data_IF_401142833155
#
_entry.id   IF_401142833155
#
_cell.length_a   1.000
_cell.length_b   1.000
_cell.length_c   1.000
_cell.angle_alpha   90.00
_cell.angle_beta   90.00
_cell.angle_gamma   90.00
#
_symmetry.space_group_name_H-M   'P 1'
#
loop_
_entity.id
_entity.type
_entity.pdbx_description
1 polymer ?
#
# COMPACT_ATOMS: atom_id res chain seq x y z
N UNK A 1 0.86 -0.63 35.96
CA UNK A 1 1.19 -0.48 34.58
C UNK A 1 2.19 -0.71 34.67
N UNK A 2 2.18 -2.10 34.46
CA UNK A 2 3.56 -2.97 33.94
C UNK A 2 4.85 -2.61 33.58
N UNK A 3 6.12 -1.97 33.93
CA UNK A 3 6.92 -2.03 32.82
C UNK A 3 7.29 -3.00 32.01
N UNK A 4 6.77 -3.23 30.77
CA UNK A 4 7.39 -3.94 29.83
C UNK A 4 8.96 -3.46 29.35
N UNK A 5 9.66 -5.02 30.10
CA UNK A 5 11.19 -5.21 29.53
C UNK A 5 11.55 -5.23 28.47
N UNK A 6 12.33 -4.16 27.84
CA UNK A 6 12.50 -4.80 26.30
C UNK A 6 13.48 -5.16 26.88
N UNK A 7 13.69 -6.47 26.02
CA UNK A 7 14.99 -7.66 25.61
C UNK A 7 15.38 -7.73 24.34
N UNK A 8 17.08 -8.16 24.72
CA UNK A 8 17.44 -8.57 23.35
C UNK A 8 16.17 -9.90 22.30
N UNK A 9 16.15 -10.14 21.35
CA UNK A 9 15.44 -10.71 20.55
C UNK A 9 13.97 -9.86 19.94
N UNK A 10 13.51 -8.75 21.33
CA UNK A 10 12.08 -8.52 20.95
C UNK A 10 12.42 -7.85 19.33
N UNK A 11 10.93 -8.36 19.07
CA UNK A 11 10.31 -7.72 18.07
C UNK A 11 9.67 -6.23 18.29
N UNK A 12 9.67 -5.21 17.58
CA UNK A 12 9.15 -3.94 17.63
C UNK A 12 8.43 -3.59 16.55
N UNK A 13 7.42 -2.75 16.19
CA UNK A 13 6.98 -2.16 15.10
C UNK A 13 7.07 -0.36 14.97
N UNK A 14 8.32 0.10 14.12
CA UNK A 14 8.31 1.49 14.27
C UNK A 14 8.46 2.31 13.07
N UNK A 15 8.54 3.97 12.75
CA UNK A 15 8.82 4.09 11.97
C UNK A 15 9.27 5.56 12.38
N UNK A 16 9.61 6.69 11.02
CA UNK A 16 10.14 7.85 11.39
C UNK A 16 9.76 8.53 12.46
N UNK A 17 8.14 8.60 13.58
CA UNK A 17 7.95 9.20 14.29
C UNK A 17 8.61 8.81 15.56
N UNK A 18 9.11 7.61 15.90
CA UNK A 18 9.74 7.02 16.52
C UNK A 18 11.07 6.92 16.40
N UNK A 19 11.99 6.61 15.20
CA UNK A 19 13.19 6.55 14.95
C UNK A 19 13.33 7.74 13.73
N UNK A 20 14.23 8.33 13.82
CA UNK A 20 14.19 9.54 12.26
C UNK A 20 14.89 9.63 11.17
N UNK A 21 15.90 7.89 11.75
CA UNK A 21 16.92 7.59 10.58
C UNK A 21 15.93 6.78 9.54
N UNK A 22 14.84 6.37 9.92
CA UNK A 22 13.90 5.61 9.40
C UNK A 22 13.33 6.01 8.04
N UNK A 23 12.82 6.11 7.02
CA UNK A 23 12.72 6.61 6.15
C UNK A 23 10.93 6.22 6.09
N UNK A 24 9.87 4.97 6.73
CA UNK A 24 8.72 4.18 6.42
C UNK A 24 8.68 3.16 7.88
N UNK A 25 7.55 2.92 7.96
CA UNK A 25 7.58 1.98 8.96
C UNK A 25 7.86 0.70 8.66
N UNK A 26 8.73 -0.10 9.57
CA UNK A 26 9.27 -1.37 9.53
C UNK A 26 9.29 -2.10 11.07
N UNK A 27 9.53 -3.35 10.85
CA UNK A 27 9.66 -4.06 11.64
C UNK A 27 11.44 -3.92 12.14
N UNK A 28 11.46 -3.93 13.43
CA UNK A 28 12.70 -4.21 14.06
C UNK A 28 12.76 -5.06 15.12
N UNK A 29 14.02 -5.73 14.95
CA UNK A 29 14.32 -6.74 16.06
C UNK A 29 15.32 -6.53 17.12
N UNK A 30 15.56 -6.32 18.23
CA UNK A 30 16.72 -6.10 19.16
C UNK A 30 17.59 -6.87 19.35
N UNK A 31 18.82 -5.80 19.12
CA UNK A 31 20.13 -6.87 18.58
C UNK A 31 20.75 -6.27 19.99
N UNK A 32 21.25 -5.24 20.15
CA UNK A 32 21.54 -5.06 21.82
C UNK A 32 21.09 -4.24 22.82
N UNK A 33 21.54 -3.69 24.09
CA UNK A 33 21.15 -2.72 25.16
C UNK A 33 22.08 -2.37 25.29
N UNK A 34 22.30 -0.67 24.91
CA UNK A 34 23.07 0.08 25.96
C UNK A 34 22.61 1.29 26.39
N UNK A 35 22.79 1.07 27.87
CA UNK A 35 21.98 2.43 28.67
C UNK A 35 21.09 2.48 28.20
N UNK A 36 20.57 3.38 28.07
CA UNK A 36 18.89 3.65 27.94
C UNK A 36 18.89 3.54 26.21
N UNK A 37 19.72 3.04 25.27
CA UNK A 37 19.35 3.05 24.03
C UNK A 37 19.30 1.62 23.47
N UNK A 38 18.85 1.50 22.60
CA UNK A 38 18.23 0.19 21.98
C UNK A 38 18.86 -0.03 20.41
N UNK A 39 19.75 -0.91 20.12
CA UNK A 39 20.47 -0.95 18.86
C UNK A 39 19.38 -2.55 17.87
N UNK A 40 18.95 -1.86 17.28
CA UNK A 40 18.11 -2.83 16.43
C UNK A 40 18.22 -3.11 15.17
N UNK A 41 18.25 -4.36 14.56
CA UNK A 41 18.44 -4.66 12.98
C UNK A 41 17.02 -4.34 12.20
N UNK A 42 16.60 -3.54 11.41
CA UNK A 42 15.43 -3.71 10.47
C UNK A 42 15.50 -5.38 10.17
N UNK A 43 14.23 -5.71 9.91
CA UNK A 43 14.04 -6.99 9.52
C UNK A 43 11.93 -7.29 9.02
N UNK A 44 12.30 -8.40 8.21
CA UNK A 44 10.83 -8.99 7.52
C UNK A 44 11.25 -9.79 6.60
N UNK A 45 9.66 -9.91 5.52
CA UNK A 45 10.16 -10.72 4.92
C UNK A 45 10.97 -10.47 3.50
N UNK A 46 11.30 -9.55 3.58
CA UNK A 46 11.74 -8.98 1.88
C UNK A 46 13.16 -8.38 2.57
N UNK A 47 13.99 -8.58 3.97
CA UNK A 47 14.89 -8.09 4.46
C UNK A 47 15.97 -8.89 4.13
N UNK A 48 17.33 -9.22 3.11
CA UNK A 48 18.39 -10.05 3.05
C UNK A 48 19.25 -10.00 4.77
N UNK A 49 19.98 -11.07 5.04
CA UNK A 49 20.45 -11.36 6.38
C UNK A 49 21.88 -10.80 6.13
N UNK A 50 22.21 -10.57 5.07
CA UNK A 50 23.97 -9.90 4.30
C UNK A 50 23.72 -8.47 4.60
N UNK A 51 22.37 -7.76 4.97
CA UNK A 51 22.65 -6.16 4.40
C UNK A 51 21.33 -5.87 5.80
N UNK A 52 22.43 -6.53 7.48
CA UNK A 52 20.59 -5.74 8.12
C UNK A 52 21.43 -4.50 8.53
N UNK A 53 20.31 -3.37 8.34
CA UNK A 53 20.42 -2.09 8.40
C UNK A 53 20.14 -1.77 10.02
N UNK A 54 21.27 -1.74 10.73
CA UNK A 54 21.35 -1.08 12.24
C UNK A 54 20.91 0.25 12.45
N UNK A 55 19.67 0.22 13.56
CA UNK A 55 19.18 1.49 13.91
C UNK A 55 19.27 1.79 15.59
N UNK A 56 19.41 3.22 15.93
CA UNK A 56 19.74 2.77 17.70
C UNK A 56 18.41 4.10 17.70
N UNK A 57 17.73 3.29 18.79
CA UNK A 57 16.16 3.70 19.34
C UNK A 57 16.01 3.74 21.03
N UNK A 58 15.65 4.52 21.73
CA UNK A 58 15.18 4.93 22.95
C UNK A 58 15.01 3.26 23.62
N UNK A 59 15.08 2.92 24.58
CA UNK A 59 14.67 1.88 25.13
C UNK A 59 12.94 1.76 25.88
N UNK A 60 12.46 3.28 26.33
CA UNK A 60 11.31 4.05 26.49
C UNK A 60 10.44 3.83 25.06
N UNK A 61 10.92 4.11 24.10
CA UNK A 61 9.66 4.39 22.51
C UNK A 61 10.23 2.35 22.20
N UNK A 62 10.94 1.64 22.19
CA UNK A 62 11.02 0.18 21.76
C UNK A 62 10.23 -0.56 23.13
N UNK A 63 9.82 -0.19 24.19
CA UNK A 63 9.22 -0.93 25.11
C UNK A 63 7.70 -0.34 24.80
N UNK A 64 7.23 0.22 24.28
CA UNK A 64 6.04 1.01 23.75
C UNK A 64 5.53 0.76 22.68
N UNK A 65 6.17 -0.13 21.93
CA UNK A 65 6.22 -0.32 20.54
C UNK A 65 6.47 -2.00 19.94
N UNK A 66 7.24 -2.92 21.49
CA UNK A 66 6.88 -4.23 21.09
C UNK A 66 5.72 -4.72 20.69
N UNK A 67 6.12 -5.71 19.70
CA UNK A 67 4.82 -6.48 18.56
C UNK A 67 5.03 -8.04 19.65
N UNK A 68 3.94 -8.71 19.38
CA UNK A 68 3.98 -10.13 20.23
C UNK A 68 5.33 -10.93 19.11
N UNK A 69 6.05 -11.69 19.17
CA UNK A 69 6.96 -12.67 18.52
C UNK A 69 6.16 -13.64 17.65
N UNK A 70 4.67 -13.95 17.51
CA UNK A 70 3.95 -14.29 16.52
C UNK A 70 4.07 -13.93 15.24
N UNK A 71 3.55 -12.16 15.07
CA UNK A 71 3.45 -11.15 14.51
C UNK A 71 4.78 -12.01 13.02
N UNK A 72 5.55 -12.16 13.32
CA UNK A 72 6.91 -12.43 12.50
C UNK A 72 6.79 -13.91 11.59
N UNK A 73 5.93 -14.34 11.85
CA UNK A 73 4.70 -15.92 10.93
C UNK A 73 4.36 -15.07 10.06
N UNK A 74 3.83 -14.31 9.35
CA UNK A 74 3.00 -13.71 8.71
C UNK A 74 3.50 -11.89 8.49
N UNK A 75 4.50 -11.76 9.02
CA UNK A 75 4.78 -10.21 9.21
C UNK A 75 3.55 -9.06 8.52
N UNK A 76 2.22 -9.24 9.53
CA UNK A 76 1.18 -8.13 8.97
C UNK A 76 1.60 -6.50 8.74
N UNK A 77 2.91 -6.09 9.24
CA UNK A 77 3.64 -4.97 9.30
C UNK A 77 4.19 -4.62 8.35
N UNK A 78 4.76 -5.42 7.42
CA UNK A 78 5.59 -5.14 6.45
C UNK A 78 4.98 -5.08 5.19
N UNK A 79 3.14 -5.18 4.87
CA UNK A 79 2.30 -4.81 4.07
C UNK A 79 1.75 -2.88 4.40
N UNK A 80 1.98 -2.40 5.66
CA UNK A 80 1.43 -0.89 5.93
C UNK A 80 1.85 -0.44 5.09
N UNK A 81 1.28 0.67 4.33
CA UNK A 81 2.06 1.78 2.89
C UNK A 81 1.85 0.73 1.27
N UNK A 82 1.60 -0.51 1.82
CA UNK A 82 2.22 -1.54 0.04
C UNK A 82 1.15 -1.03 -0.12
N UNK A 83 1.78 -0.82 -1.82
CA UNK A 83 0.10 -1.14 -2.81
C UNK A 83 0.55 -3.04 -3.18
N UNK A 84 -0.72 -2.65 -2.92
CA UNK A 84 -1.23 -4.65 -3.08
C UNK A 84 -2.26 -5.20 -4.02
N UNK A 85 -2.22 -6.12 -4.73
CA UNK A 85 -3.28 -6.70 -5.19
C UNK A 85 -3.86 -8.03 -4.41
N UNK A 86 -4.97 -7.91 -4.07
CA UNK A 86 -5.80 -9.11 -3.21
C UNK A 86 -6.67 -9.91 -3.28
N UNK A 87 -7.09 -11.18 -2.96
CA UNK A 87 -8.55 -11.52 -3.35
C UNK A 87 -9.61 -11.04 -2.82
N UNK A 88 -10.40 -10.39 -3.60
CA UNK A 88 -11.85 -9.26 -2.37
C UNK A 88 -12.56 -10.96 -1.53
N UNK A 89 -12.44 -11.03 -0.12
CA UNK A 89 -13.15 -11.88 0.80
C UNK A 89 -14.24 -12.23 0.88
N UNK A 90 -15.11 -11.28 0.03
CA UNK A 90 -16.30 -11.12 0.78
C UNK A 90 -17.03 -9.93 -0.44
N UNK A 91 -18.39 -10.25 -0.18
CA UNK A 91 -19.07 -9.05 -1.21
C UNK A 91 -19.67 -10.10 -2.71
N UNK A 92 -20.18 -9.37 -4.00
CA UNK A 92 -20.43 -9.42 -4.98
C UNK A 92 -19.29 -9.51 -6.03
N UNK A 93 -18.25 -9.12 -5.81
CA UNK A 93 -17.02 -9.54 -6.07
C UNK A 93 -16.26 -10.58 -5.59
N UNK A 94 -16.56 -10.84 -4.60
CA UNK A 94 -15.40 -12.65 -3.86
C UNK A 94 -14.65 -13.03 -4.63
N UNK A 95 -13.84 -13.61 -4.90
CA UNK A 95 -12.95 -14.53 -5.47
C UNK A 95 -12.24 -13.60 -6.73
N UNK A 96 -12.42 -12.21 -6.78
CA UNK A 96 -12.02 -11.42 -7.42
C UNK A 96 -10.70 -10.66 -7.44
N UNK A 97 -9.86 -10.61 -7.93
CA UNK A 97 -8.26 -9.72 -7.90
C UNK A 97 -9.20 -8.25 -7.84
N UNK A 98 -8.84 -7.57 -6.94
CA UNK A 98 -8.70 -6.43 -6.24
C UNK A 98 -7.50 -5.45 -6.42
N UNK A 99 -7.43 -4.26 -6.42
CA UNK A 99 -5.98 -3.59 -6.11
C UNK A 99 -6.17 -2.30 -4.58
N UNK A 100 -5.25 -2.09 -3.93
CA UNK A 100 -5.50 -1.51 -3.26
C UNK A 100 -4.56 -0.88 -2.33
N UNK A 101 -4.29 -0.27 -1.16
CA UNK A 101 -2.98 0.04 -0.78
C UNK A 101 -3.45 -0.50 1.41
N UNK A 102 -2.55 -0.54 1.93
CA UNK A 102 -2.80 -1.15 2.99
C UNK A 102 -2.53 0.19 4.13
N UNK A 103 -3.54 0.38 4.85
CA UNK A 103 -3.85 1.24 5.61
C UNK A 103 -3.38 1.28 7.32
N UNK A 104 -3.30 0.02 7.68
CA UNK A 104 -3.50 -0.65 9.05
C UNK A 104 -3.55 -2.27 8.79
N UNK A 105 -3.09 -2.73 9.87
CA UNK A 105 -3.02 -4.53 10.42
C UNK A 105 -3.43 -4.32 11.59
N UNK A 106 -4.05 -5.51 12.25
CA UNK A 106 -4.48 -6.02 13.57
C UNK A 106 -4.18 -7.26 13.70
N UNK A 107 -2.78 -7.54 14.53
CA UNK A 107 -2.14 -8.90 14.54
C UNK A 107 -2.83 -9.35 16.08
N UNK A 108 -3.38 -10.53 16.04
CA UNK A 108 -4.48 -11.12 17.06
C UNK A 108 -3.55 -12.60 17.09
N UNK A 109 -3.46 -13.15 17.95
CA UNK A 109 -3.18 -14.46 18.21
C UNK A 109 -3.60 -15.75 17.48
N UNK A 110 -2.95 -16.02 16.70
CA UNK A 110 -3.07 -17.10 15.49
C UNK A 110 -4.14 -15.98 14.19
N UNK A 111 -3.95 -15.15 14.50
CA UNK A 111 -5.28 -14.58 12.95
C UNK A 111 -4.30 -13.05 13.13
N UNK A 112 -3.83 -12.85 11.42
CA UNK A 112 -3.46 -11.65 11.42
C UNK A 112 -4.61 -11.12 9.98
N UNK A 113 -4.88 -9.79 10.12
CA UNK A 113 -5.67 -9.29 9.41
C UNK A 113 -4.91 -7.73 9.02
N UNK A 114 -5.24 -7.68 7.47
CA UNK A 114 -4.72 -6.17 7.27
C UNK A 114 -6.30 -5.67 6.60
N UNK A 115 -5.82 -4.31 6.73
CA UNK A 115 -7.20 -3.15 5.94
C UNK A 115 -6.73 -2.45 4.91
N UNK A 116 -7.16 -2.70 3.81
CA UNK A 116 -6.87 -2.53 2.28
C UNK A 116 -7.89 -1.31 2.14
N UNK A 117 -7.30 -0.14 1.62
CA UNK A 117 -7.97 0.79 1.19
C UNK A 117 -8.10 0.83 -0.60
N UNK A 118 -9.63 0.31 -0.92
CA UNK A 118 -9.84 0.00 -2.43
C UNK A 118 -10.76 0.95 -2.87
N UNK A 119 -9.99 1.62 -3.16
CA UNK A 119 -11.48 2.86 -4.27
C UNK A 119 -11.97 3.64 -2.92
N UNK A 120 -12.68 3.86 -2.35
CA UNK A 120 -13.51 4.49 -1.29
C UNK A 120 -13.95 3.20 0.10
N UNK A 121 -13.56 2.37 -0.05
CA UNK A 121 -14.11 1.32 0.52
C UNK A 121 -12.68 0.76 1.15
N UNK A 122 -12.86 0.32 2.58
CA UNK A 122 -11.82 -0.27 3.32
C UNK A 122 -12.23 -1.81 3.20
N UNK A 123 -11.35 -2.70 3.02
CA UNK A 123 -11.71 -4.51 3.03
C UNK A 123 -10.50 -4.67 3.89
N UNK A 124 -11.11 -5.51 4.68
CA UNK A 124 -10.18 -6.59 5.86
C UNK A 124 -9.95 -7.98 5.57
N UNK A 125 -8.72 -8.08 5.05
CA UNK A 125 -8.37 -9.47 4.27
C UNK A 125 -7.18 -10.29 5.45
N UNK A 126 -7.53 -11.49 5.78
CA UNK A 126 -6.93 -12.23 6.48
C UNK A 126 -6.00 -12.94 5.68
N UNK A 127 -4.56 -12.47 6.60
CA UNK A 127 -3.23 -13.20 6.17
C UNK A 127 -3.14 -14.74 6.46
N UNK A 128 -3.06 -15.51 5.32
CA UNK A 128 -2.71 -16.76 5.41
C UNK A 128 -1.58 -16.98 4.95
N UNK A 129 -0.86 -18.69 5.06
CA UNK A 129 0.15 -19.24 4.37
C UNK A 129 -0.03 -19.89 3.27
N UNK A 130 -0.13 -20.23 2.04
CA UNK A 130 0.40 -19.28 0.94
C UNK A 130 -0.57 -17.81 1.24
N UNK A 131 0.29 -16.74 1.06
CA UNK A 131 -0.44 -15.07 1.19
C UNK A 131 -1.36 -15.38 -0.21
N UNK A 132 -2.83 -15.12 -0.06
CA UNK A 132 -3.80 -14.14 -1.24
C UNK A 132 -3.60 -12.58 -1.29
N UNK A 133 -2.69 -12.49 -0.72
CA UNK A 133 -1.69 -10.96 -1.45
C UNK A 133 -0.66 -10.96 -1.53
N UNK A 134 -0.23 -9.76 -2.98
CA UNK A 134 0.55 -9.81 -3.64
C UNK A 134 1.13 -8.02 -3.11
N UNK A 135 2.52 -7.69 -2.65
CA UNK A 135 2.88 -6.17 -2.90
C UNK A 135 3.22 -6.14 -4.26
N UNK A 136 2.50 -5.26 -4.97
CA UNK A 136 2.76 -4.63 -6.58
C UNK A 136 3.14 -3.61 -6.64
N UNK A 137 3.89 -2.82 -7.79
CA UNK A 137 4.86 -1.74 -8.16
C UNK A 137 4.03 -0.94 -8.69
N UNK A 138 4.00 0.25 -8.38
CA UNK A 138 3.57 1.12 -8.63
C UNK A 138 2.82 0.60 -10.07
N UNK A 139 3.59 0.75 -11.08
CA UNK A 139 3.39 0.56 -12.54
C UNK A 139 1.52 -0.47 -12.65
N UNK A 140 1.77 -1.58 -11.95
CA UNK A 140 0.61 -2.79 -11.86
C UNK A 140 -0.11 -2.52 -10.78
N UNK A 141 -0.23 -1.24 -10.00
CA UNK A 141 -0.89 -0.86 -9.32
C UNK A 141 -1.92 0.04 -10.11
N UNK A 142 -1.43 1.29 -10.78
CA UNK A 142 -1.93 1.97 -11.47
C UNK A 142 -2.59 1.55 -13.02
N UNK A 143 -1.98 0.21 -13.32
CA UNK A 143 -2.74 -0.44 -14.25
C UNK A 143 -4.18 -1.56 -13.90
N UNK A 144 -3.61 -2.13 -13.02
CA UNK A 144 -4.59 -2.64 -12.57
C UNK A 144 -4.57 -4.42 -13.15
N UNK A 145 -3.62 -4.74 -13.51
CA UNK A 145 -3.37 -5.91 -14.41
C UNK A 145 -3.97 -7.09 -13.57
N UNK A 146 -4.82 -7.97 -14.32
CA UNK A 146 -5.53 -8.50 -13.85
C UNK A 146 -6.77 -8.58 -12.60
N UNK A 147 -6.93 -6.96 -12.60
CA UNK A 147 -8.12 -6.78 -11.96
C UNK A 147 -9.67 -7.43 -12.40
N UNK A 148 -10.39 -7.83 -11.43
CA UNK A 148 -11.91 -8.31 -11.96
C UNK A 148 -12.18 -9.97 -12.24
N UNK A 149 -10.77 -10.41 -12.68
CA UNK A 149 -10.32 -12.00 -13.05
C UNK A 149 -10.65 -12.32 -11.66
N UNK A 150 -11.46 -14.04 -11.77
CA UNK A 150 -11.53 -14.50 -10.57
C UNK A 150 -9.86 -15.80 -10.76
N UNK A 151 -9.92 -16.01 -8.88
CA UNK A 151 -8.30 -16.72 -8.54
C UNK A 151 -8.06 -17.65 -9.20
N UNK A 152 -9.79 -18.20 -9.32
CA UNK A 152 -9.54 -19.68 -10.32
C UNK A 152 -9.18 -19.75 -11.52
N UNK A 153 -9.27 -18.37 -11.98
CA UNK A 153 -8.62 -18.24 -13.33
C UNK A 153 -7.56 -17.77 -13.65
N UNK A 154 -7.25 -16.87 -12.45
CA UNK A 154 -5.55 -16.58 -12.87
C UNK A 154 -5.10 -16.94 -11.07
N UNK A 155 -4.59 -17.52 -11.10
CA UNK A 155 -3.66 -17.71 -9.18
C UNK A 155 -2.38 -16.75 -8.86
N UNK A 156 -2.23 -16.42 -7.68
CA UNK A 156 -1.27 -15.50 -7.11
C UNK A 156 0.00 -15.75 -7.90
N UNK A 157 0.57 -16.88 -8.59
CA UNK A 157 1.69 -16.94 -9.19
C UNK A 157 1.72 -16.28 -10.74
N UNK A 158 0.66 -16.39 -11.23
CA UNK A 158 0.66 -16.28 -12.41
C UNK A 158 -0.07 -14.68 -12.94
N UNK A 159 -1.10 -14.29 -12.05
CA UNK A 159 -0.87 -12.98 -11.54
C UNK A 159 0.38 -12.36 -11.29
N UNK A 160 1.40 -13.11 -10.61
CA UNK A 160 2.94 -12.40 -10.75
C UNK A 160 3.88 -12.05 -11.43
N UNK A 161 3.48 -13.35 -12.24
CA UNK A 161 4.32 -13.59 -13.42
C UNK A 161 3.71 -12.58 -14.86
N UNK A 162 2.38 -12.14 -14.81
CA UNK A 162 2.17 -11.33 -15.66
C UNK A 162 2.19 -9.88 -15.08
N UNK A 163 2.50 -9.54 -13.99
CA UNK A 163 2.78 -8.44 -13.43
C UNK A 163 4.39 -7.78 -13.52
N UNK A 164 5.13 -9.03 -13.59
CA UNK A 164 6.79 -8.87 -14.03
C UNK A 164 6.88 -8.63 -15.65
N UNK A 165 5.58 -9.13 -16.42
CA UNK A 165 5.82 -9.32 -17.81
C UNK A 165 5.20 -7.71 -18.24
N UNK A 166 4.58 -6.98 -17.17
CA UNK A 166 4.38 -5.77 -17.45
C UNK A 166 5.70 -4.50 -16.79
N UNK A 167 5.86 -5.13 -15.44
CA UNK A 167 6.99 -4.20 -15.29
C UNK A 167 7.97 -3.98 -16.18
N UNK A 168 8.97 -4.96 -17.13
CA UNK A 168 9.74 -5.60 -17.55
C UNK A 168 9.23 -4.19 -19.40
N UNK A 169 8.18 -4.62 -20.01
CA UNK A 169 7.66 -3.76 -20.74
C UNK A 169 7.35 -2.48 -20.75
N UNK A 170 6.95 -2.32 -19.30
CA UNK A 170 6.99 -0.53 -19.15
C UNK A 170 8.51 0.09 -19.00
N UNK A 171 9.42 -0.78 -18.28
CA UNK A 171 10.62 -0.12 -18.29
C UNK A 171 11.39 -0.06 -19.60
N UNK A 172 11.00 -0.71 -20.46
CA UNK A 172 11.71 -0.87 -21.82
C UNK A 172 11.33 0.71 -22.51
N UNK A 173 10.14 1.14 -22.27
CA UNK A 173 10.03 2.47 -23.28
C UNK A 173 9.47 3.61 -22.12
N UNK A 174 9.16 4.89 -22.63
CA UNK A 174 8.84 6.01 -22.79
C UNK A 174 8.10 6.72 -23.52
N UNK A 175 6.45 6.36 -22.48
CA UNK A 175 5.10 7.16 -23.43
C UNK A 175 4.71 6.24 -23.49
N UNK A 176 3.43 5.98 -24.40
CA UNK A 176 2.22 5.12 -24.49
C UNK A 176 2.52 4.13 -23.96
N UNK A 177 1.35 3.21 -23.50
CA UNK A 177 1.46 1.92 -22.98
C UNK A 177 1.73 1.12 -23.90
N UNK A 178 2.69 -0.14 -24.08
CA UNK A 178 2.86 -0.69 -24.91
C UNK A 178 1.91 -1.70 -25.98
N UNK A 179 1.27 -1.99 -26.78
CA UNK A 179 0.56 -2.93 -27.28
C UNK A 179 0.19 -3.96 -26.22
N UNK A 180 1.01 -4.92 -26.34
CA UNK A 180 1.10 -5.89 -25.62
C UNK A 180 0.80 -5.89 -23.90
N UNK A 181 0.82 -4.86 -23.34
CA UNK A 181 -0.01 -4.27 -21.93
C UNK A 181 -1.23 -3.98 -21.74
N UNK A 182 -1.50 -3.44 -23.19
CA UNK A 182 -3.52 -2.92 -23.35
C UNK A 182 -3.48 -3.75 -23.43
N UNK A 183 -2.96 -5.12 -24.26
CA UNK A 183 -3.47 -6.55 -24.16
C UNK A 183 -4.36 -7.32 -23.48
N UNK A 184 -3.58 -6.99 -22.15
CA UNK A 184 -3.61 -7.30 -20.37
C UNK A 184 -4.27 -7.16 -19.87
N UNK A 185 -4.72 -6.22 -20.12
CA UNK A 185 -5.99 -5.15 -18.93
C UNK A 185 -7.35 -5.81 -18.95
N UNK A 186 -7.37 -6.36 -18.18
CA UNK A 186 -8.97 -6.85 -17.60
C UNK A 186 -9.98 -5.45 -17.47
N UNK A 187 -9.35 -4.85 -16.97
CA UNK A 187 -10.34 -3.53 -16.89
C UNK A 187 -9.43 -2.31 -17.41
N UNK A 188 -10.34 -1.28 -18.13
CA UNK A 188 -9.52 -0.17 -19.11
C UNK A 188 -8.80 0.64 -18.45
N UNK A 189 -7.34 1.20 -18.91
CA UNK A 189 -7.07 2.07 -17.86
C UNK A 189 -7.85 3.58 -18.00
N UNK A 190 -8.22 4.35 -17.43
CA UNK A 190 -8.47 5.37 -17.80
C UNK A 190 -7.29 6.18 -16.50
N UNK A 191 -6.77 7.38 -17.29
CA UNK A 191 -5.75 8.35 -16.91
C UNK A 191 -6.16 9.14 -16.15
N UNK A 192 -7.40 9.57 -16.10
CA UNK A 192 -7.92 10.41 -15.00
C UNK A 192 -8.48 9.95 -13.31
N UNK A 193 -8.76 8.80 -13.67
CA UNK A 193 -9.25 8.10 -12.10
C UNK A 193 -7.86 8.40 -11.07
N UNK A 194 -8.84 8.63 -9.97
CA UNK A 194 -7.72 9.18 -9.01
C UNK A 194 -7.33 7.29 -7.85
N UNK A 195 -6.52 7.50 -7.72
CA UNK A 195 -5.92 5.99 -7.03
C UNK A 195 -5.74 6.62 -5.12
N UNK A 196 -5.93 5.61 -4.19
CA UNK A 196 -5.56 5.79 -3.20
C UNK A 196 -3.71 5.23 -2.98
N UNK A 197 -3.19 6.35 -2.32
CA UNK A 197 -1.55 5.65 -1.63
C UNK A 197 -1.60 6.60 0.11
N UNK A 198 -1.12 5.00 0.20
CA UNK A 198 -0.38 5.75 1.49
C UNK A 198 1.29 6.04 1.79
N UNK A 199 1.17 7.23 2.71
CA UNK A 199 2.74 8.24 2.60
C UNK A 199 3.34 6.88 3.54
N UNK A 200 4.70 6.50 3.69
CA UNK A 200 5.31 5.34 3.80
C UNK A 200 5.67 5.81 5.36
N UNK A 201 6.09 7.21 5.67
CA UNK A 201 6.72 8.00 6.64
C UNK A 201 5.62 8.61 7.71
N UNK A 202 4.65 9.07 7.15
CA UNK A 202 3.27 9.08 8.38
C UNK A 202 2.10 8.65 7.85
N UNK A 203 2.13 7.27 7.02
CA UNK A 203 0.75 6.36 7.05
C UNK A 203 -0.63 7.84 6.78
N UNK A 204 -0.39 9.36 6.25
CA UNK A 204 -1.45 9.96 5.70
C UNK A 204 -1.95 9.16 4.56
N UNK A 205 -3.07 9.18 4.30
CA UNK A 205 -3.73 8.59 2.62
C UNK A 205 -3.74 10.03 2.05
N UNK A 206 -3.09 9.79 1.05
CA UNK A 206 -3.16 10.64 -0.26
C UNK A 206 -3.61 10.09 -1.43
N UNK A 207 -4.38 10.83 -2.44
CA UNK A 207 -4.90 10.81 -3.38
C UNK A 207 -4.24 11.36 -4.58
N UNK A 208 -3.89 10.27 -5.90
CA UNK A 208 -3.12 11.08 -7.12
C UNK A 208 -3.94 10.59 -8.50
N UNK A 209 -3.92 10.64 -9.50
CA UNK A 209 -4.58 10.27 -10.38
C UNK A 209 -3.71 8.76 -10.92
N UNK A 210 -4.30 8.16 -11.25
CA UNK A 210 -3.93 6.75 -12.08
C UNK A 210 -2.55 7.18 -13.07
N UNK A 211 -2.72 8.32 -14.06
CA UNK A 211 -1.37 8.59 -14.52
C UNK A 211 -0.39 8.99 -13.84
N UNK A 212 -0.37 9.96 -13.01
CA UNK A 212 0.71 10.29 -12.09
C UNK A 212 1.12 9.19 -11.53
N UNK A 213 0.95 8.41 -11.32
CA UNK A 213 1.46 7.31 -10.59
C UNK A 213 2.32 6.58 -11.71
N UNK A 214 1.49 6.63 -12.84
CA UNK A 214 2.34 5.81 -14.07
C UNK A 214 3.36 6.15 -14.38
N UNK A 215 3.82 8.11 -15.07
CA UNK A 215 4.57 8.87 -15.03
C UNK A 215 5.76 9.32 -14.00
N UNK A 216 5.73 8.79 -12.99
CA UNK A 216 6.38 8.73 -11.96
C UNK A 216 7.11 7.93 -12.15
N UNK A 217 6.59 6.33 -12.10
CA UNK A 217 7.03 5.02 -12.12
C UNK A 217 7.69 4.95 -13.59
N UNK A 218 7.71 5.08 -14.70
CA UNK A 218 7.94 4.81 -15.98
C UNK A 218 9.22 5.74 -16.31
N UNK A 219 9.26 7.09 -15.26
CA UNK A 219 9.93 8.62 -15.87
C UNK A 219 11.10 8.32 -15.30
N UNK A 220 12.34 8.71 -16.03
CA UNK A 220 13.84 8.51 -15.52
C UNK A 220 14.36 9.27 -14.89
N UNK A 221 14.54 8.21 -14.21
CA UNK A 221 15.85 8.70 -12.80
C UNK A 221 16.53 9.72 -12.51
N UNK A 222 17.09 10.06 -13.74
CA UNK A 222 17.84 11.68 -13.94
C UNK A 222 16.56 12.79 -14.18
N UNK A 223 15.41 12.35 -14.35
CA UNK A 223 14.67 13.46 -15.06
C UNK A 223 13.47 13.76 -14.36
N UNK A 224 13.17 12.61 -13.17
CA UNK A 224 11.89 12.59 -12.47
C UNK A 224 11.92 13.11 -11.15
N UNK A 225 11.99 14.05 -10.98
CA UNK A 225 11.65 14.91 -9.98
C UNK A 225 10.38 14.82 -9.17
N UNK A 226 9.45 14.32 -9.57
CA UNK A 226 7.64 14.26 -9.12
C UNK A 226 7.93 13.02 -8.37
N UNK A 227 7.21 13.88 -7.32
CA UNK A 227 6.65 12.73 -6.46
C UNK A 227 5.59 11.79 -6.30
N UNK A 228 5.70 10.53 -6.32
CA UNK A 228 4.46 10.20 -5.82
C UNK A 228 3.22 10.11 -5.51
N UNK A 229 3.74 10.50 -4.41
CA UNK A 229 2.25 10.87 -3.32
C UNK A 229 1.85 12.36 -3.28
N UNK A 230 2.63 13.20 -4.53
CA UNK A 230 1.73 14.62 -4.71
C UNK A 230 1.80 14.82 -5.68
N UNK A 231 0.33 14.55 -6.65
CA UNK A 231 -0.10 14.61 -8.07
C UNK A 231 -0.55 16.40 -7.96
N UNK A 232 0.33 17.54 -8.52
CA UNK A 232 -0.36 18.73 -8.61
C UNK A 232 -1.26 18.77 -9.58
N UNK A 233 -1.84 18.19 -10.80
CA UNK A 233 -3.18 17.90 -11.14
C UNK A 233 -4.26 17.22 -10.58
N UNK A 234 -4.01 16.78 -9.59
CA UNK A 234 -5.24 16.29 -8.57
C UNK A 234 -6.47 17.00 -8.08
N UNK A 235 -7.94 16.87 -8.35
CA UNK A 235 -8.68 17.79 -8.16
C UNK A 235 -8.93 17.46 -6.88
N UNK A 236 -8.92 18.59 -5.93
CA UNK A 236 -9.17 19.10 -4.57
C UNK A 236 -10.43 17.53 -4.43
N UNK A 237 -10.26 17.27 -3.51
CA UNK A 237 -11.21 16.23 -3.34
C UNK A 237 -12.34 15.31 -4.35
N UNK A 238 -12.32 13.79 -4.02
CA UNK A 238 -13.34 12.75 -4.36
C UNK A 238 -14.65 13.03 -3.83
N UNK A 239 -14.34 13.31 -2.65
CA UNK A 239 -15.74 13.10 -1.20
C UNK A 239 -16.76 14.28 -1.97
N UNK A 240 -17.21 15.05 -2.52
CA UNK A 240 -18.21 15.94 -2.51
C UNK A 240 -18.99 15.30 -3.98
N UNK A 241 -20.42 14.86 -3.78
CA UNK A 241 -21.45 14.64 -5.00
C UNK A 241 -21.66 16.16 -5.19
N UNK A 242 -21.49 16.11 -6.41
CA UNK A 242 -21.73 17.29 -6.99
C UNK A 242 -23.39 17.73 -7.17
N UNK A 243 -23.61 18.54 -6.09
CA UNK A 243 -25.01 18.84 -6.39
C UNK A 243 -25.31 20.11 -6.92
N UNK A 244 -25.32 19.72 -8.84
CA UNK A 244 -25.77 20.96 -9.07
C UNK A 244 -27.25 20.39 -10.05
N UNK A 245 -28.01 21.06 -8.62
CA UNK A 245 -29.70 21.99 -8.96
C UNK A 245 -29.10 22.64 -8.79
N UNK A 246 -29.24 23.46 -10.12
CA UNK A 246 -29.65 24.45 -10.51
C UNK A 246 -31.13 24.76 -10.25
N UNK A 247 -31.41 26.02 -9.20
CA UNK A 247 -33.17 26.50 -9.04
C UNK A 247 -33.73 26.73 -10.27
N UNK A 248 -34.30 25.77 -10.67
CA UNK A 248 -35.30 26.79 -12.01
C UNK A 248 -36.21 27.84 -11.23
N UNK A 249 -35.78 29.10 -11.64
CA UNK A 249 -36.61 30.35 -10.94
C UNK A 249 -38.16 29.92 -11.64
N UNK A 250 -38.91 29.83 -10.56
CA UNK A 250 -40.01 30.48 -10.78
C UNK A 250 -41.02 31.27 -11.72
N UNK A 251 -41.23 31.30 -13.13
CA UNK A 251 -42.10 32.27 -13.66
C UNK A 251 -43.60 32.03 -13.73
N UNK A 252 -43.93 33.51 -12.94
CA UNK A 252 -44.90 34.12 -12.78
C UNK A 252 -46.08 33.80 -13.41
N UNK A 253 -47.41 33.38 -12.70
CA UNK A 253 -48.32 33.67 -13.45
C UNK A 253 -49.15 35.06 -13.66
N UNK A 254 -49.89 35.17 -14.73
CA UNK A 254 -50.58 36.17 -15.78
C UNK A 254 -51.10 35.72 -16.20
N UNK A 255 -52.54 35.64 -16.34
CA UNK A 255 -53.74 36.09 -16.60
C UNK A 255 -54.08 35.98 -18.02
N UNK A 256 -55.06 35.34 -18.30
CA UNK A 256 -56.35 35.85 -19.26
C UNK A 256 -57.23 34.60 -18.98
#
# INVERSE_FOLDING_TARGET
MGSSSVAVGDLAFVGPVHASTLAEFRYVRVNRITGDAVCAAVVGPDSDEDDEEEISISMEMVARRVVDASEAKLWPGAYVSRLVAFVQPDGAKVGQWAYGVVTRYDALVGKSVVNILCGVNVVSVTLTDPPRIIKVDPVNYALQIGAGTSDMVLNPQELLEQQNTVCVACRKRRGALPSKVQAMLTVPFQPGDVAALVRPHDLQVVYVRRQHILDVAMGSPKKNRSDLYRDPKTPANPSTPSSDTSPTSDREFAED
#
